data_IF_464682642095
#
_entry.id   IF_464682642095
#
_cell.length_a   1.000
_cell.length_b   1.000
_cell.length_c   1.000
_cell.angle_alpha   90.00
_cell.angle_beta   90.00
_cell.angle_gamma   90.00
#
_symmetry.space_group_name_H-M   'P 1'
#
loop_
_entity.id
_entity.type
_entity.pdbx_description
1 polymer ?
#
# COMPACT_ATOMS: atom_id res chain seq x y z
N UNK A 1 3.86 12.46 2.85
CA UNK A 1 3.87 11.09 4.42
C UNK A 1 2.60 11.25 4.44
N UNK A 2 1.82 10.29 4.63
CA UNK A 2 0.84 9.71 5.20
C UNK A 2 1.59 9.60 7.32
N UNK A 3 1.47 11.18 7.82
CA UNK A 3 1.77 11.28 8.91
C UNK A 3 0.71 10.75 10.06
N UNK A 4 0.74 10.13 10.89
CA UNK A 4 -0.23 9.61 12.00
C UNK A 4 0.09 10.83 13.07
N UNK A 5 0.75 11.55 12.92
CA UNK A 5 0.94 12.62 14.31
C UNK A 5 -0.11 13.52 14.47
N UNK A 6 -1.29 13.10 13.52
CA UNK A 6 -2.61 13.57 13.88
C UNK A 6 -3.44 12.94 14.91
N UNK A 7 -2.95 11.82 14.70
CA UNK A 7 -3.83 10.24 15.89
C UNK A 7 -2.83 10.26 17.10
N UNK A 8 -3.40 10.49 18.31
CA UNK A 8 -2.62 10.18 19.23
C UNK A 8 -2.64 8.61 19.48
N UNK A 9 -1.49 8.38 20.60
CA UNK A 9 -1.75 6.26 21.00
C UNK A 9 -2.64 6.19 21.04
N UNK A 10 -3.14 5.24 20.66
CA UNK A 10 -4.30 3.99 21.08
C UNK A 10 -5.70 4.72 20.60
N UNK A 11 -5.77 5.61 19.56
CA UNK A 11 -7.37 6.52 19.07
C UNK A 11 -7.57 5.90 18.20
N UNK A 12 -7.41 5.07 17.20
CA UNK A 12 -8.48 4.30 16.21
C UNK A 12 -8.61 2.35 16.44
N UNK A 13 -9.47 2.11 16.11
CA UNK A 13 -9.96 0.90 15.84
C UNK A 13 -9.09 0.11 14.81
N UNK A 14 -9.39 1.07 13.85
CA UNK A 14 -9.22 0.09 12.32
C UNK A 14 -8.30 1.17 11.43
N UNK A 15 -7.09 0.70 10.94
CA UNK A 15 -6.44 1.47 10.07
C UNK A 15 -6.83 0.55 8.69
N UNK A 16 -7.06 1.43 7.64
CA UNK A 16 -6.73 0.58 6.11
C UNK A 16 -6.08 1.55 5.56
N UNK A 17 -5.36 0.41 4.29
CA UNK A 17 -4.34 1.14 3.52
C UNK A 17 -4.25 0.19 2.18
N UNK A 18 -4.82 0.70 1.61
CA UNK A 18 -5.33 -0.14 0.16
C UNK A 18 -4.32 0.56 -0.80
N UNK A 19 -3.09 -0.77 -1.56
CA UNK A 19 -2.15 0.58 -2.18
C UNK A 19 -1.36 1.59 -2.34
N UNK A 20 -1.25 1.63 -0.76
CA UNK A 20 -0.47 3.03 -0.68
C UNK A 20 0.79 2.84 0.20
N UNK A 21 0.89 1.73 0.67
CA UNK A 21 2.09 1.65 1.95
C UNK A 21 3.92 1.07 1.45
N UNK A 22 3.50 0.50 0.09
CA UNK A 22 4.72 0.73 -0.68
C UNK A 22 5.51 1.90 -1.56
N UNK A 23 4.32 2.75 -1.50
CA UNK A 23 4.98 4.50 -1.98
C UNK A 23 5.34 5.18 -1.04
N UNK A 24 5.32 4.40 0.46
CA UNK A 24 6.08 5.56 1.68
C UNK A 24 7.81 5.25 1.37
N UNK A 25 8.58 6.10 1.49
CA UNK A 25 10.17 5.48 1.44
C UNK A 25 10.61 4.47 2.95
N UNK A 26 9.65 4.82 3.81
CA UNK A 26 10.24 3.85 4.97
C UNK A 26 8.93 2.92 5.48
N UNK A 27 8.44 2.09 4.74
CA UNK A 27 7.06 1.51 5.11
C UNK A 27 7.02 0.76 6.52
N UNK A 28 8.31 0.06 7.25
CA UNK A 28 8.45 -0.48 8.31
C UNK A 28 7.97 0.72 9.50
N UNK A 29 8.98 1.88 8.87
CA UNK A 29 8.61 2.94 10.09
C UNK A 29 6.83 3.24 10.13
N UNK A 30 6.12 3.57 8.96
CA UNK A 30 4.51 3.07 8.94
C UNK A 30 3.95 2.08 9.59
N UNK A 31 4.08 0.94 9.54
CA UNK A 31 3.68 -0.10 10.54
C UNK A 31 4.23 0.27 11.98
N UNK A 32 5.15 0.65 12.44
CA UNK A 32 5.19 1.05 13.72
C UNK A 32 4.08 1.99 14.50
N UNK A 33 3.70 3.40 13.25
CA UNK A 33 3.15 4.12 13.69
C UNK A 33 1.57 3.93 13.35
N UNK A 34 1.14 2.87 12.61
CA UNK A 34 -0.08 2.67 12.81
C UNK A 34 -0.20 1.64 13.95
N UNK A 35 0.64 0.90 14.69
CA UNK A 35 0.85 0.00 15.71
C UNK A 35 0.33 0.75 17.12
N UNK A 36 1.16 2.17 16.58
CA UNK A 36 1.00 2.97 18.04
C UNK A 36 -0.39 3.78 17.60
N UNK A 37 -1.09 3.62 16.80
CA UNK A 37 -2.59 4.77 16.64
C UNK A 37 -3.84 3.69 17.02
N UNK A 38 -3.07 2.48 17.00
CA UNK A 38 -4.35 1.50 16.89
C UNK A 38 -4.92 1.11 18.89
N UNK A 39 -6.42 1.00 18.84
CA UNK A 39 -6.88 0.50 20.27
C UNK A 39 -6.83 -0.59 20.12
N UNK A 40 -6.40 -1.62 21.40
CA UNK A 40 -7.14 -2.94 21.47
C UNK A 40 -8.34 -2.40 22.07
N UNK A 41 -9.07 -1.49 22.47
CA UNK A 41 -10.33 -1.23 23.21
C UNK A 41 -11.78 -1.63 22.11
N UNK A 42 -12.74 -2.20 23.04
CA UNK A 42 -14.24 -2.76 22.27
C UNK A 42 -13.77 -3.84 20.90
N UNK A 43 -12.53 -4.69 20.85
CA UNK A 43 -11.98 -5.43 19.77
C UNK A 43 -11.57 -4.54 18.82
N UNK A 44 -10.85 -4.01 18.58
CA UNK A 44 -10.31 -2.85 17.45
C UNK A 44 -8.87 -3.64 17.64
N UNK A 45 -7.89 -3.14 16.91
CA UNK A 45 -6.55 -3.64 16.98
C UNK A 45 -6.69 -4.20 15.28
N UNK A 46 -7.31 -3.62 14.05
CA UNK A 46 -7.56 -4.48 12.83
C UNK A 46 -6.62 -3.47 12.06
N UNK A 47 -5.68 -4.02 11.33
CA UNK A 47 -5.00 -3.53 10.28
C UNK A 47 -5.49 -4.18 8.96
N UNK A 48 -5.81 -3.37 7.71
CA UNK A 48 -5.86 -4.05 6.20
C UNK A 48 -4.80 -3.53 5.77
N UNK A 49 -4.76 -3.79 4.68
CA UNK A 49 -3.00 -3.53 3.53
C UNK A 49 -3.37 -4.21 2.11
N UNK A 50 -3.06 -3.77 1.43
CA UNK A 50 -3.05 -4.61 -0.24
C UNK A 50 -1.63 -3.75 -0.84
N UNK A 51 -1.07 -4.73 -1.68
CA UNK A 51 -0.07 -4.85 -2.26
C UNK A 51 0.15 -5.10 -3.14
N UNK A 52 1.42 -5.48 -4.19
CA UNK A 52 1.50 -5.82 -5.41
C UNK A 52 1.71 -7.48 -5.19
N UNK A 53 1.75 -8.63 -5.71
CA UNK A 53 2.19 -9.83 -5.55
C UNK A 53 2.87 -9.88 -7.20
N UNK A 54 4.50 -10.03 -6.98
CA UNK A 54 5.19 -10.14 -8.05
C UNK A 54 5.83 -8.98 -9.19
N UNK A 55 6.82 -8.84 -9.16
CA UNK A 55 6.87 -7.82 -10.10
C UNK A 55 6.45 -7.51 -11.70
N UNK A 56 6.50 -9.08 -12.09
CA UNK A 56 5.92 -9.14 -13.52
C UNK A 56 4.49 -9.45 -13.38
N UNK A 57 3.91 -8.40 -12.88
CA UNK A 57 2.12 -8.17 -13.20
C UNK A 57 1.99 -7.17 -14.51
N UNK A 58 0.93 -7.42 -14.77
CA UNK A 58 0.72 -6.38 -16.24
C UNK A 58 0.67 -5.13 -15.81
N UNK A 59 0.04 -4.81 -14.38
CA UNK A 59 -0.08 -3.74 -13.50
C UNK A 59 1.27 -2.86 -13.68
N UNK A 60 2.25 -3.60 -12.97
CA UNK A 60 3.71 -2.82 -12.73
C UNK A 60 3.96 -2.65 -14.27
N UNK A 61 4.36 -3.65 -15.00
CA UNK A 61 4.33 -3.00 -16.40
C UNK A 61 4.15 -1.44 -17.31
N UNK A 62 2.55 -1.93 -16.89
CA UNK A 62 2.22 -0.44 -17.15
C UNK A 62 2.34 0.65 -16.23
N UNK A 63 2.98 0.56 -15.58
CA UNK A 63 2.88 1.74 -14.09
C UNK A 63 4.53 1.91 -14.28
N UNK A 64 5.38 1.65 -14.87
CA UNK A 64 6.59 1.32 -15.52
C UNK A 64 7.14 2.23 -16.77
N UNK A 65 6.02 1.91 -17.37
CA UNK A 65 6.24 2.34 -18.94
C UNK A 65 6.50 3.61 -19.05
N UNK A 66 6.06 4.52 -17.97
CA UNK A 66 6.22 6.28 -17.95
C UNK A 66 7.98 6.41 -17.76
N UNK A 67 8.93 5.62 -17.07
CA UNK A 67 9.98 5.70 -17.38
C UNK A 67 11.18 5.53 -18.52
N UNK A 68 10.51 5.17 -19.69
CA UNK A 68 10.87 5.05 -21.11
C UNK A 68 11.08 6.21 -21.13
N UNK A 69 10.02 7.47 -21.07
CA UNK A 69 9.41 8.55 -21.95
C UNK A 69 9.84 9.47 -20.78
N UNK A 70 9.97 9.18 -19.74
CA UNK A 70 10.34 10.14 -18.59
C UNK A 70 11.63 9.82 -17.57
N UNK A 71 12.71 9.22 -17.83
CA UNK A 71 13.93 8.60 -16.83
C UNK A 71 13.92 9.37 -15.33
N UNK A 72 13.70 10.80 -15.67
CA UNK A 72 14.14 11.73 -14.59
C UNK A 72 13.10 11.38 -13.49
N UNK A 73 12.04 11.07 -13.73
CA UNK A 73 11.23 10.54 -12.62
C UNK A 73 10.65 9.22 -12.44
N UNK A 74 11.64 9.00 -11.71
CA UNK A 74 11.46 7.09 -11.28
C UNK A 74 10.18 6.69 -10.66
N UNK A 75 9.68 5.71 -11.09
CA UNK A 75 8.43 4.93 -10.91
C UNK A 75 8.41 4.05 -9.65
N UNK A 76 7.03 4.04 -8.64
CA UNK A 76 7.25 3.59 -7.94
C UNK A 76 8.27 2.14 -7.80
N UNK A 77 9.03 2.02 -6.69
CA UNK A 77 10.37 1.22 -6.10
C UNK A 77 9.25 0.14 -5.33
N UNK A 78 9.23 -1.14 -5.74
CA UNK A 78 8.44 -2.12 -4.61
C UNK A 78 9.89 -2.28 -3.87
N UNK A 79 9.45 -2.57 -2.47
CA UNK A 79 10.32 -3.25 -1.76
C UNK A 79 10.11 -4.84 -1.70
N UNK A 80 11.64 -5.48 -1.84
CA UNK A 80 11.07 -6.78 -2.52
C UNK A 80 10.62 -7.80 -2.06
N UNK A 81 10.53 -7.86 -0.13
CA UNK A 81 9.62 -8.42 0.49
C UNK A 81 8.44 -8.57 0.32
N UNK A 82 7.94 -7.20 0.03
CA UNK A 82 6.53 -7.22 -0.32
C UNK A 82 5.46 -7.62 -1.51
N UNK A 83 6.81 -8.03 -2.30
CA UNK A 83 6.29 -8.86 -3.38
C UNK A 83 5.72 -10.33 -3.10
N UNK A 84 6.14 -11.02 -1.75
CA UNK A 84 6.00 -11.93 -1.34
C UNK A 84 4.81 -12.61 -0.50
N UNK A 85 3.93 -13.56 -0.28
CA UNK A 85 3.28 -13.43 1.01
C UNK A 85 4.25 -13.73 2.23
N UNK A 86 5.31 -14.24 2.38
CA UNK A 86 6.33 -14.70 3.35
C UNK A 86 6.63 -13.15 3.38
N UNK A 87 7.25 -12.18 2.74
CA UNK A 87 8.23 -11.04 3.61
C UNK A 87 7.13 -10.06 3.82
N UNK A 88 5.72 -10.38 3.13
CA UNK A 88 4.74 -9.44 4.14
C UNK A 88 4.44 -9.48 5.44
N UNK A 89 4.17 -10.88 5.37
CA UNK A 89 3.99 -11.48 7.09
C UNK A 89 4.75 -11.39 7.88
N UNK A 90 5.90 -11.59 7.63
CA UNK A 90 7.25 -11.09 8.29
C UNK A 90 7.45 -9.95 8.30
N UNK A 91 7.39 -8.77 7.84
CA UNK A 91 7.46 -7.48 8.35
C UNK A 91 5.81 -7.10 8.77
N UNK A 92 4.79 -7.65 8.99
CA UNK A 92 3.82 -7.45 9.98
C UNK A 92 3.83 -7.83 11.57
N UNK A 93 4.19 -9.34 11.61
CA UNK A 93 4.59 -9.94 12.56
C UNK A 93 5.74 -9.35 13.27
N UNK A 94 7.19 -8.85 12.47
CA UNK A 94 7.71 -7.79 12.47
C UNK A 94 7.94 -6.69 13.50
N UNK A 95 6.87 -6.14 12.94
CA UNK A 95 5.82 -4.98 13.66
C UNK A 95 5.17 -5.11 14.99
N UNK A 96 5.09 -6.23 15.24
CA UNK A 96 4.05 -6.52 16.66
C UNK A 96 2.79 -6.79 16.17
N UNK A 97 2.36 -6.89 14.94
CA UNK A 97 1.20 -7.67 14.66
C UNK A 97 1.03 -9.36 14.82
N UNK A 98 -0.37 -9.21 15.42
CA UNK A 98 -0.67 -10.65 15.40
C UNK A 98 -2.04 -11.15 14.91
N UNK A 99 -2.40 -12.74 14.53
CA UNK A 99 -3.10 -13.17 13.79
C UNK A 99 -2.95 -12.73 12.18
N UNK A 100 -1.69 -12.43 12.13
CA UNK A 100 -1.74 -12.28 10.29
C UNK A 100 -1.98 -13.09 9.42
N UNK A 101 -3.08 -12.68 8.65
CA UNK A 101 -3.37 -13.52 7.20
C UNK A 101 -2.60 -12.34 5.87
N UNK A 102 -2.43 -13.26 5.06
CA UNK A 102 -2.08 -12.76 4.01
C UNK A 102 -2.21 -13.56 2.19
N UNK A 103 -3.13 -13.60 1.84
CA UNK A 103 -3.39 -14.49 0.76
C UNK A 103 -3.11 -13.80 -0.28
N UNK A 104 -3.17 -14.59 -1.51
CA UNK A 104 -3.32 -13.74 -2.86
C UNK A 104 -4.79 -13.45 -3.65
N UNK A 105 -5.18 -12.75 -4.22
CA UNK A 105 -5.98 -12.39 -4.49
C UNK A 105 -6.00 -11.93 -6.11
N UNK A 106 -6.47 -12.69 -6.93
CA UNK A 106 -6.49 -12.39 -8.56
C UNK A 106 -7.61 -11.43 -8.17
N UNK A 107 -7.04 -10.45 -9.44
CA UNK A 107 -8.03 -9.37 -9.92
C UNK A 107 -8.19 -8.88 -11.15
N UNK A 108 -9.38 -8.68 -11.85
CA UNK A 108 -9.37 -8.06 -13.48
C UNK A 108 -9.95 -7.03 -13.54
N UNK A 109 -9.30 -5.85 -13.88
CA UNK A 109 -10.39 -4.82 -14.40
C UNK A 109 -10.38 -4.94 -15.83
N UNK A 110 -11.33 -5.07 -15.83
CA UNK A 110 -12.54 -4.82 -17.70
C UNK A 110 -12.55 -3.00 -18.00
N UNK A 111 -11.77 -3.52 -19.33
CA UNK A 111 -11.50 -2.11 -20.17
C UNK A 111 -12.03 -2.83 -21.54
N UNK A 112 -13.06 -1.64 -22.26
CA UNK A 112 -13.57 -1.42 -23.35
C UNK A 112 -12.55 -0.91 -24.61
N UNK A 113 -11.94 0.07 -23.88
CA UNK A 113 -11.37 0.74 -25.14
C UNK A 113 -9.42 1.85 -23.90
N UNK A 114 -8.45 1.53 -24.48
CA UNK A 114 -7.21 2.10 -24.18
C UNK A 114 -7.47 3.45 -23.54
N UNK A 115 -8.58 4.53 -24.17
CA UNK A 115 -8.65 5.59 -23.67
C UNK A 115 -9.45 5.61 -22.17
N UNK A 116 -10.11 4.13 -21.95
CA UNK A 116 -10.49 4.29 -20.33
C UNK A 116 -9.61 3.98 -19.53
N UNK A 117 -8.68 3.12 -19.39
CA UNK A 117 -7.33 2.84 -18.64
C UNK A 117 -6.53 4.30 -18.79
N UNK A 118 -6.00 4.73 -20.21
CA UNK A 118 -5.52 5.79 -19.98
C UNK A 118 -6.07 7.24 -18.86
N UNK A 119 -7.44 7.14 -18.98
CA UNK A 119 -8.02 8.07 -18.07
C UNK A 119 -8.18 7.65 -16.78
N UNK A 120 -8.37 6.14 -16.26
CA UNK A 120 -7.89 6.30 -15.23
C UNK A 120 -6.46 6.17 -14.54
N UNK A 121 -5.46 6.26 -15.11
CA UNK A 121 -3.98 6.34 -14.79
C UNK A 121 -3.96 7.58 -14.91
N UNK A 122 -4.57 8.64 -15.57
CA UNK A 122 -4.48 10.02 -15.31
C UNK A 122 -5.41 10.52 -14.62
N UNK A 123 -6.14 10.40 -13.91
CA UNK A 123 -6.59 10.71 -12.62
C UNK A 123 -6.07 11.23 -11.65
N UNK A 124 -5.82 12.79 -12.00
CA UNK A 124 -5.22 13.63 -10.87
C UNK A 124 -5.91 12.57 -9.15
N UNK A 125 -5.68 12.36 -8.59
CA UNK A 125 -5.64 12.28 -7.06
C UNK A 125 -5.63 13.53 -6.20
N UNK A 126 -6.61 14.23 -6.95
CA UNK A 126 -6.63 15.49 -5.71
C UNK A 126 -6.46 15.37 -4.45
N UNK A 127 -5.26 14.68 -3.80
CA UNK A 127 -5.57 14.47 -1.92
C UNK A 127 -5.54 16.15 -1.73
N UNK A 128 -7.11 16.66 -1.10
CA UNK A 128 -6.55 17.74 -0.24
C UNK A 128 -5.91 17.56 0.78
N UNK A 129 -4.67 17.84 0.88
CA UNK A 129 -3.66 18.54 2.13
C UNK A 129 -4.19 19.53 2.42
N UNK A 130 -5.06 20.00 3.45
CA UNK A 130 -5.33 20.86 3.84
C UNK A 130 -3.84 21.68 4.69
#
# INVERSE_FOLDING_TARGET
>A
MPSFSAFSDNSVSHVLAGFVLFMVPQPRTALKEIRRVLTAENGGDAFSMSSWLELDSEWYHIMTLTNQFRPERPSVKMPQEWLTIDGIRGDLEGAGFRDVDVYPLKTYLPFEGYEQLAGFRCIRFRIWIG
#
